data_IF_241595690095
#
_entry.id   IF_241595690095
#
_cell.length_a   1.000
_cell.length_b   1.000
_cell.length_c   1.000
_cell.angle_alpha   90.00
_cell.angle_beta   90.00
_cell.angle_gamma   90.00
#
_symmetry.space_group_name_H-M   'P 1'
#
loop_
_entity.id
_entity.type
_entity.pdbx_description
1 polymer ?
#
# COMPACT_ATOMS: atom_id res chain seq x y z
N UNK A 1 -23.70 -7.72 8.27
CA UNK A 1 -25.41 -8.50 7.96
C UNK A 1 -24.29 -9.78 7.05
N UNK A 2 -24.53 -10.95 7.61
CA UNK A 2 -23.96 -11.91 7.07
C UNK A 2 -24.41 -12.33 5.16
N UNK A 3 -23.29 -12.86 4.35
CA UNK A 3 -23.75 -13.15 2.70
C UNK A 3 -22.35 -12.95 2.06
N UNK A 4 -22.66 -13.15 1.53
CA UNK A 4 -21.50 -13.25 -0.33
C UNK A 4 -21.95 -13.58 -1.67
N UNK A 5 -21.91 -12.21 -1.85
CA UNK A 5 -22.36 -10.98 -1.47
C UNK A 5 -23.92 -10.82 -0.90
N UNK A 6 -24.26 -10.29 0.37
CA UNK A 6 -25.68 -9.76 0.39
C UNK A 6 -26.06 -9.52 -0.23
N UNK A 7 -27.51 -10.01 -0.53
CA UNK A 7 -29.17 -9.42 -1.06
C UNK A 7 -29.11 -7.90 -1.07
N UNK A 8 -29.88 -6.90 -2.29
CA UNK A 8 -29.90 -6.04 -2.24
C UNK A 8 -31.36 -5.66 -0.64
N UNK A 9 -31.98 -6.78 -0.61
CA UNK A 9 -33.09 -6.55 0.57
C UNK A 9 -32.13 -6.51 1.86
N UNK A 10 -31.54 -7.72 2.02
CA UNK A 10 -30.64 -7.74 3.40
C UNK A 10 -29.63 -6.64 3.78
N UNK A 11 -29.27 -5.76 2.90
CA UNK A 11 -28.78 -4.16 2.93
C UNK A 11 -29.85 -3.19 3.67
N UNK A 12 -31.18 -3.46 2.43
CA UNK A 12 -32.41 -2.55 3.68
C UNK A 12 -32.48 -2.67 4.71
N UNK A 13 -32.54 -4.29 4.68
CA UNK A 13 -33.16 -4.71 6.16
C UNK A 13 -32.29 -4.11 7.12
N UNK A 14 -30.74 -3.80 6.64
CA UNK A 14 -29.51 -4.06 8.02
C UNK A 14 -30.35 -2.54 8.34
N UNK A 15 -30.38 -1.27 7.08
CA UNK A 15 -30.55 0.02 7.41
C UNK A 15 -31.97 0.07 8.37
N UNK A 16 -32.81 -0.58 7.85
CA UNK A 16 -34.07 -0.28 8.87
C UNK A 16 -33.68 -0.77 10.40
N UNK A 17 -32.82 -1.64 10.56
CA UNK A 17 -32.21 -2.09 12.01
C UNK A 17 -31.52 -1.14 12.47
N UNK A 18 -30.48 -0.28 11.56
CA UNK A 18 -30.06 0.65 11.88
C UNK A 18 -31.09 2.30 12.90
N UNK A 19 -31.77 2.23 11.69
CA UNK A 19 -32.72 3.42 12.46
C UNK A 19 -33.57 3.01 13.55
N UNK A 20 -33.59 1.82 13.91
CA UNK A 20 -34.18 1.51 14.91
C UNK A 20 -33.40 1.47 16.63
N UNK A 21 -32.09 0.97 15.84
CA UNK A 21 -30.64 1.18 17.07
C UNK A 21 -30.86 2.44 17.33
N UNK A 22 -30.92 3.70 16.13
CA UNK A 22 -30.80 4.74 16.40
C UNK A 22 -31.86 5.64 17.35
N UNK A 23 -32.76 5.60 16.77
CA UNK A 23 -33.94 5.54 17.70
C UNK A 23 -34.36 5.27 19.23
N UNK A 24 -33.28 4.38 19.36
CA UNK A 24 -33.01 4.25 21.15
C UNK A 24 -32.45 4.09 21.43
N UNK A 25 -31.45 5.33 20.94
CA UNK A 25 -30.06 6.30 22.05
C UNK A 25 -30.44 7.34 22.62
N UNK A 26 -30.18 7.70 24.17
CA UNK A 26 -31.03 8.61 25.12
C UNK A 26 -29.24 9.42 24.80
N UNK A 27 -29.76 10.67 25.17
CA UNK A 27 -28.75 12.14 24.51
C UNK A 27 -27.98 11.88 25.96
N UNK A 28 -28.55 11.33 27.21
CA UNK A 28 -27.71 11.16 28.38
C UNK A 28 -26.54 10.29 28.14
N UNK A 29 -26.70 9.33 27.44
CA UNK A 29 -25.43 8.28 27.04
C UNK A 29 -24.69 8.80 25.86
N UNK A 30 -24.95 10.18 25.10
CA UNK A 30 -23.77 10.23 24.35
C UNK A 30 -22.51 10.92 24.54
N UNK A 31 -22.21 10.99 25.82
CA UNK A 31 -21.39 11.27 26.58
C UNK A 31 -20.17 9.98 26.58
N UNK A 32 -20.45 8.51 26.15
CA UNK A 32 -19.73 7.35 26.13
C UNK A 32 -19.90 6.98 24.88
N UNK A 33 -20.26 7.86 23.71
CA UNK A 33 -19.78 7.83 22.43
C UNK A 33 -18.53 8.43 22.60
N UNK A 34 -17.89 9.00 23.10
CA UNK A 34 -16.52 9.88 23.14
C UNK A 34 -15.37 8.72 23.00
N UNK A 35 -14.02 8.70 22.62
CA UNK A 35 -12.96 7.76 22.78
C UNK A 35 -12.39 8.76 23.96
N UNK A 36 -11.83 7.48 24.79
CA UNK A 36 -11.46 7.42 26.04
C UNK A 36 -9.76 7.68 25.83
N UNK A 37 -9.48 8.47 26.18
CA UNK A 37 -7.54 8.79 26.08
C UNK A 37 -7.04 7.84 27.15
N UNK A 38 -6.66 6.35 26.73
CA UNK A 38 -5.22 4.93 27.32
C UNK A 38 -4.59 4.87 26.92
N UNK A 39 -3.54 6.50 26.54
CA UNK A 39 -2.19 5.94 26.11
C UNK A 39 -1.28 5.87 26.99
N UNK A 40 -0.26 4.77 26.34
CA UNK A 40 1.17 3.91 26.96
C UNK A 40 2.04 4.23 26.11
N UNK A 41 3.18 3.96 26.20
CA UNK A 41 4.35 4.90 25.84
C UNK A 41 5.10 3.54 25.93
N UNK A 42 5.81 2.95 25.02
CA UNK A 42 7.01 1.73 25.11
C UNK A 42 8.11 2.25 24.31
N UNK A 43 9.41 2.33 24.62
CA UNK A 43 9.94 1.99 23.88
C UNK A 43 10.99 0.79 23.11
N UNK A 44 11.05 0.66 21.56
CA UNK A 44 11.35 -0.21 20.86
C UNK A 44 12.90 0.13 20.45
N UNK A 45 13.53 -1.13 19.73
CA UNK A 45 14.92 -1.00 19.19
C UNK A 45 14.54 -1.37 17.50
N UNK A 46 13.39 -0.88 17.20
CA UNK A 46 13.13 -1.45 15.57
C UNK A 46 14.02 -0.62 14.40
N UNK A 47 14.99 -1.02 13.33
CA UNK A 47 15.79 -0.33 12.62
C UNK A 47 14.80 0.10 11.47
N UNK A 48 15.09 1.58 11.49
CA UNK A 48 14.15 2.10 10.56
C UNK A 48 14.88 1.80 9.06
N UNK A 49 13.30 1.73 8.14
CA UNK A 49 13.42 1.27 6.78
C UNK A 49 12.78 2.79 6.21
N UNK A 50 13.29 3.00 4.41
CA UNK A 50 12.88 3.77 3.70
C UNK A 50 11.40 2.76 2.96
N UNK A 51 10.34 4.17 2.82
CA UNK A 51 9.10 3.98 2.13
C UNK A 51 9.27 3.07 1.15
N UNK A 52 8.41 2.16 0.77
CA UNK A 52 8.30 1.16 -0.44
C UNK A 52 7.59 2.14 -1.10
N UNK A 53 6.47 2.68 -1.07
CA UNK A 53 5.44 3.81 -2.17
C UNK A 53 5.79 4.69 -2.03
N UNK A 54 6.85 5.00 -2.96
CA UNK A 54 7.39 6.44 -3.59
C UNK A 54 6.32 6.90 -4.11
N UNK A 55 5.26 6.90 -5.15
CA UNK A 55 4.14 7.59 -5.71
C UNK A 55 4.80 7.76 -7.59
N UNK A 56 6.04 7.23 -7.54
CA UNK A 56 6.67 7.65 -8.94
C UNK A 56 6.38 6.31 -9.89
N UNK A 57 5.20 6.02 -9.94
CA UNK A 57 4.79 4.58 -11.08
C UNK A 57 5.66 5.00 -12.48
N UNK A 58 5.01 5.73 -13.03
CA UNK A 58 5.67 6.03 -14.23
C UNK A 58 7.43 6.49 -14.39
N UNK A 59 7.70 7.17 -13.57
CA UNK A 59 9.31 7.40 -13.39
C UNK A 59 10.20 6.81 -12.94
N UNK A 60 9.48 5.31 -12.56
CA UNK A 60 10.47 4.23 -12.31
C UNK A 60 11.36 3.71 -13.22
N UNK A 61 12.76 3.57 -13.05
CA UNK A 61 13.36 3.33 -14.38
C UNK A 61 13.38 2.00 -14.87
N UNK A 62 12.58 1.14 -14.49
CA UNK A 62 12.20 0.00 -14.39
C UNK A 62 11.13 -0.33 -15.58
N UNK A 63 10.36 0.96 -15.48
CA UNK A 63 9.20 1.17 -16.67
C UNK A 63 10.27 1.98 -18.05
N UNK A 64 11.13 2.59 -18.00
CA UNK A 64 12.16 3.73 -18.98
C UNK A 64 13.08 2.47 -19.81
N UNK A 65 13.26 1.85 -19.01
CA UNK A 65 14.30 0.73 -19.85
C UNK A 65 14.74 -0.44 -19.32
N UNK A 66 14.12 -1.48 -19.90
CA UNK A 66 14.26 -2.68 -19.72
C UNK A 66 15.95 -3.68 -19.39
N UNK A 67 16.06 -4.12 -17.93
CA UNK A 67 17.23 -4.58 -17.93
C UNK A 67 18.10 -4.83 -18.64
N UNK A 68 19.30 -5.24 -19.13
CA UNK A 68 20.19 -5.29 -19.87
C UNK A 68 20.11 -6.76 -20.29
N UNK A 69 20.05 -8.16 -19.34
CA UNK A 69 20.19 -9.30 -19.40
C UNK A 69 19.02 -9.63 -19.91
N UNK A 70 17.86 -8.99 -20.12
CA UNK A 70 16.77 -9.04 -20.82
C UNK A 70 17.03 -9.02 -22.07
N UNK A 71 17.24 -7.72 -22.50
CA UNK A 71 17.46 -6.94 -24.04
C UNK A 71 18.90 -8.07 -24.65
N UNK A 72 19.69 -8.58 -23.80
CA UNK A 72 20.45 -9.42 -24.56
C UNK A 72 20.07 -10.42 -25.17
N UNK A 73 19.19 -11.10 -24.21
CA UNK A 73 18.28 -12.83 -24.82
C UNK A 73 17.38 -12.23 -25.72
N UNK A 74 16.92 -11.31 -25.58
CA UNK A 74 15.62 -10.72 -26.80
C UNK A 74 16.16 -10.47 -27.94
N UNK A 75 17.52 -10.56 -28.58
CA UNK A 75 18.13 -10.08 -29.44
C UNK A 75 17.95 -8.86 -30.40
N UNK A 76 17.67 -8.03 -29.47
CA UNK A 76 18.04 -6.15 -30.08
C UNK A 76 19.18 -5.93 -29.76
N UNK A 77 19.66 -5.18 -31.17
CA UNK A 77 21.34 -4.82 -30.78
C UNK A 77 21.53 -3.18 -29.95
N UNK A 78 22.19 -3.99 -28.69
CA UNK A 78 22.81 -2.93 -27.99
C UNK A 78 23.13 -1.54 -28.32
N UNK A 79 22.91 -0.08 -28.17
CA UNK A 79 23.12 1.21 -28.80
C UNK A 79 24.79 0.90 -28.65
N UNK A 80 25.63 1.05 -29.41
CA UNK A 80 27.40 1.38 -29.14
C UNK A 80 27.24 2.02 -27.75
N UNK A 81 26.75 3.03 -27.81
CA UNK A 81 27.18 3.90 -26.87
C UNK A 81 27.43 3.06 -24.91
N UNK A 82 26.37 2.32 -24.89
CA UNK A 82 26.31 1.43 -24.08
C UNK A 82 27.24 0.55 -23.37
N UNK A 83 28.22 -0.06 -24.67
CA UNK A 83 29.29 -1.28 -24.58
C UNK A 83 30.48 -0.19 -24.26
N UNK A 84 30.71 1.03 -23.80
CA UNK A 84 31.99 1.58 -24.09
C UNK A 84 32.10 2.17 -22.32
N UNK A 85 30.82 1.80 -21.81
CA UNK A 85 30.99 2.24 -19.94
C UNK A 85 31.39 0.87 -18.87
N UNK A 86 31.37 -0.37 -19.71
CA UNK A 86 31.88 -1.53 -19.00
C UNK A 86 32.93 -1.87 -18.97
N UNK A 87 33.97 -1.25 -19.09
CA UNK A 87 35.53 -1.57 -19.36
C UNK A 87 36.02 -0.85 -18.33
N UNK A 88 35.71 -0.41 -16.82
CA UNK A 88 36.52 -0.59 -15.57
C UNK A 88 36.57 -1.65 -15.04
N UNK A 89 37.42 -2.62 -14.99
CA UNK A 89 37.61 -3.77 -14.42
C UNK A 89 38.41 -3.32 -13.19
N UNK A 90 37.90 -2.95 -12.07
CA UNK A 90 38.52 -2.60 -10.54
C UNK A 90 39.20 -3.77 -10.24
N UNK A 91 40.62 -4.26 -10.34
CA UNK A 91 41.45 -5.01 -9.71
C UNK A 91 41.64 -4.88 -8.24
N UNK A 92 41.26 -5.46 -7.29
CA UNK A 92 41.91 -5.41 -6.05
C UNK A 92 42.72 -6.65 -5.58
N UNK A 93 43.79 -6.08 -5.76
CA UNK A 93 44.77 -7.08 -5.47
C UNK A 93 44.48 -8.12 -4.46
#
# INVERSE_FOLDING_TARGET
IPGCPPRQEAIIEAVIKLRKKVANESLQERAQLQQVHRYYTVKHNMKVVEPILNGKYLKTSDRETPPKELTEAIGMPIPPALQAAQKEEVNRG
#
